data_IF_354401681655
#
_entry.id   IF_354401681655
#
_cell.length_a   1.000
_cell.length_b   1.000
_cell.length_c   1.000
_cell.angle_alpha   90.00
_cell.angle_beta   90.00
_cell.angle_gamma   90.00
#
_symmetry.space_group_name_H-M   'P 1'
#
loop_
_entity.id
_entity.type
_entity.pdbx_description
1 polymer ?
#
# COMPACT_ATOMS: atom_id res chain seq x y z
N UNK A 1 16.47 -29.39 30.79
CA UNK A 1 17.42 -27.53 31.08
C UNK A 1 17.06 -26.83 29.46
N UNK A 2 16.31 -26.01 29.80
CA UNK A 2 15.39 -25.73 28.52
C UNK A 2 16.26 -25.04 27.09
N UNK A 3 16.01 -25.45 26.05
CA UNK A 3 16.04 -24.93 24.72
C UNK A 3 15.93 -24.12 24.63
N UNK A 4 16.21 -22.43 25.07
CA UNK A 4 15.78 -21.23 24.27
C UNK A 4 15.97 -20.75 23.43
N UNK A 5 14.87 -21.36 22.56
CA UNK A 5 14.77 -21.02 21.05
C UNK A 5 14.67 -18.99 21.52
N UNK A 6 15.51 -18.20 21.14
CA UNK A 6 15.38 -17.42 20.59
C UNK A 6 14.43 -17.08 19.46
N UNK A 7 13.39 -16.61 19.67
CA UNK A 7 12.41 -16.79 18.15
C UNK A 7 13.36 -15.41 17.41
N UNK A 8 13.64 -15.94 16.11
CA UNK A 8 14.40 -14.94 15.19
C UNK A 8 13.64 -13.23 14.91
N UNK A 9 14.24 -12.49 14.87
CA UNK A 9 13.51 -10.88 14.71
C UNK A 9 12.05 -11.27 13.46
N UNK A 10 11.06 -11.21 14.18
CA UNK A 10 10.00 -11.16 13.04
C UNK A 10 10.36 -10.11 11.87
N UNK A 11 10.27 -10.47 11.03
CA UNK A 11 10.43 -8.57 10.14
C UNK A 11 9.04 -8.47 10.42
N UNK A 12 8.45 -7.51 10.83
CA UNK A 12 7.45 -6.52 10.49
C UNK A 12 6.96 -6.72 8.86
N UNK A 13 8.01 -6.17 8.16
CA UNK A 13 7.71 -6.32 6.43
C UNK A 13 7.35 -7.79 5.88
N UNK A 14 7.91 -8.63 6.41
CA UNK A 14 7.11 -10.29 5.76
C UNK A 14 6.12 -10.78 6.50
N UNK A 15 5.88 -10.16 7.60
CA UNK A 15 4.25 -10.14 8.18
C UNK A 15 2.94 -9.64 7.43
N UNK A 16 3.24 -8.38 6.50
CA UNK A 16 2.63 -7.50 5.98
C UNK A 16 2.54 -8.16 4.71
N UNK A 17 3.01 -8.62 3.90
CA UNK A 17 2.80 -9.51 2.63
C UNK A 17 2.34 -11.05 2.50
N UNK A 18 1.36 -11.12 1.71
CA UNK A 18 0.85 -12.58 1.29
C UNK A 18 0.54 -12.75 -0.27
N UNK A 19 1.39 -14.08 -0.50
CA UNK A 19 1.42 -14.60 -2.22
C UNK A 19 -0.26 -14.83 -2.31
N UNK A 20 -0.72 -14.47 -3.50
CA UNK A 20 -1.68 -15.09 -4.29
C UNK A 20 -1.57 -14.82 -5.92
N UNK A 21 -2.39 -15.38 -6.33
CA UNK A 21 -2.80 -15.06 -7.93
C UNK A 21 -3.14 -14.07 -8.51
N UNK A 22 -3.80 -13.00 -7.21
CA UNK A 22 -4.36 -11.86 -7.77
C UNK A 22 -3.64 -10.94 -6.00
N UNK A 23 -3.34 -10.01 -6.85
CA UNK A 23 -2.35 -9.25 -5.75
C UNK A 23 -3.09 -7.54 -5.13
N UNK A 24 -3.60 -7.74 -3.61
CA UNK A 24 -3.82 -6.24 -3.55
C UNK A 24 -2.80 -5.74 -3.11
N UNK A 25 -2.99 -4.01 -3.53
CA UNK A 25 -1.61 -3.00 -2.62
C UNK A 25 -2.44 -2.87 -1.26
N UNK A 26 -1.76 -2.41 -0.28
CA UNK A 26 -2.10 -1.30 1.06
C UNK A 26 -1.34 -0.29 0.93
N UNK A 27 -1.54 0.93 1.61
CA UNK A 27 -1.07 2.06 1.87
C UNK A 27 -1.48 2.40 3.52
N UNK A 28 -0.75 1.93 4.33
CA UNK A 28 -0.87 2.31 5.81
C UNK A 28 -0.16 2.87 6.48
N UNK A 29 -0.43 3.72 7.87
CA UNK A 29 0.24 4.82 8.12
C UNK A 29 1.02 4.39 9.61
N UNK A 30 1.97 2.94 9.29
CA UNK A 30 2.66 2.11 10.31
C UNK A 30 3.82 2.88 10.83
N UNK A 31 4.07 4.09 10.61
CA UNK A 31 5.03 5.16 11.51
C UNK A 31 4.81 6.30 10.72
N UNK A 32 5.18 7.54 11.59
CA UNK A 32 5.79 8.46 11.23
C UNK A 32 6.98 8.96 11.35
N UNK A 33 7.25 10.72 10.49
CA UNK A 33 8.41 10.82 10.72
C UNK A 33 9.00 11.97 11.54
N UNK A 34 9.35 12.19 12.74
CA UNK A 34 10.14 13.32 13.62
C UNK A 34 9.70 14.40 12.44
N UNK A 35 9.60 15.11 13.31
CA UNK A 35 9.38 17.10 12.53
C UNK A 35 10.73 17.73 12.13
N UNK A 36 12.15 16.89 12.56
CA UNK A 36 13.30 16.86 12.27
C UNK A 36 14.09 17.38 10.75
N UNK A 37 13.37 18.73 10.65
CA UNK A 37 14.35 19.94 9.39
C UNK A 37 14.34 19.41 8.51
N UNK A 38 13.38 19.41 7.65
CA UNK A 38 13.66 19.79 6.20
C UNK A 38 14.63 20.80 5.70
N UNK A 39 14.70 22.05 6.33
CA UNK A 39 15.40 23.48 6.63
C UNK A 39 16.82 23.67 6.28
N UNK A 40 17.18 21.74 6.28
CA UNK A 40 19.15 21.92 6.19
C UNK A 40 19.33 20.74 5.28
N UNK A 41 19.00 20.72 4.63
CA UNK A 41 19.10 19.43 3.26
C UNK A 41 20.14 19.45 2.51
N UNK A 42 21.02 19.16 2.72
CA UNK A 42 22.20 20.01 1.50
C UNK A 42 22.04 18.94 0.10
N UNK A 43 21.85 17.57 0.20
CA UNK A 43 21.58 16.13 -0.54
C UNK A 43 20.01 15.54 -0.34
N UNK A 44 19.48 14.79 -0.93
CA UNK A 44 18.28 14.03 -0.85
C UNK A 44 18.55 12.66 -0.05
N UNK A 45 18.24 12.76 1.14
CA UNK A 45 18.63 11.33 1.71
C UNK A 45 16.95 10.61 2.26
N UNK A 46 17.16 9.39 1.95
CA UNK A 46 16.20 9.20 2.35
C UNK A 46 15.09 9.25 3.62
N UNK A 47 14.20 9.29 3.60
CA UNK A 47 13.36 9.78 4.91
C UNK A 47 13.11 8.56 5.87
N UNK A 48 12.82 8.70 7.24
CA UNK A 48 13.25 7.49 7.91
C UNK A 48 11.79 7.83 8.72
N UNK A 49 11.44 6.80 9.06
CA UNK A 49 9.76 6.47 10.01
C UNK A 49 10.73 6.15 11.27
N UNK A 50 10.20 7.45 12.20
CA UNK A 50 11.17 6.85 13.89
C UNK A 50 10.12 6.56 14.71
N UNK A 51 8.64 6.45 14.55
CA UNK A 51 7.62 6.59 15.58
C UNK A 51 6.96 5.44 14.67
N UNK A 52 6.71 4.10 15.74
CA UNK A 52 5.97 3.39 15.49
C UNK A 52 4.19 3.67 15.61
N UNK A 53 3.28 2.93 14.79
CA UNK A 53 1.77 3.77 15.13
C UNK A 53 1.45 2.24 15.32
N UNK A 54 0.46 1.85 16.35
CA UNK A 54 -0.13 0.52 16.55
C UNK A 54 -1.22 0.71 16.31
N UNK A 55 -2.07 1.71 15.74
CA UNK A 55 -3.48 1.78 15.26
C UNK A 55 -3.41 1.56 13.85
N UNK A 56 -2.09 2.21 13.22
CA UNK A 56 -2.15 2.08 11.42
C UNK A 56 -1.33 0.50 11.49
N UNK A 57 -0.64 -0.59 12.09
CA UNK A 57 -0.80 -1.92 12.09
C UNK A 57 -1.89 -2.83 12.74
N UNK A 58 -2.93 -2.21 13.47
CA UNK A 58 -4.36 -3.17 13.37
C UNK A 58 -5.08 -2.48 12.35
N UNK A 59 -4.74 -1.45 11.77
CA UNK A 59 -5.70 -1.64 10.11
C UNK A 59 -5.03 -2.38 8.94
N UNK A 60 -3.61 -2.62 8.77
CA UNK A 60 -3.19 -3.31 7.90
C UNK A 60 -3.37 -4.86 8.20
N UNK A 61 -3.45 -5.42 9.50
CA UNK A 61 -3.53 -6.58 9.99
C UNK A 61 -5.10 -6.99 9.93
N UNK A 62 -6.00 -5.99 9.77
CA UNK A 62 -7.37 -6.07 9.47
C UNK A 62 -7.66 -6.58 7.93
N UNK A 63 -6.80 -5.89 6.98
CA UNK A 63 -6.52 -6.29 5.89
C UNK A 63 -5.82 -7.61 5.65
N UNK A 64 -5.35 -7.84 6.54
CA UNK A 64 -4.64 -9.18 6.15
C UNK A 64 -5.34 -10.37 6.77
N UNK A 65 -6.21 -10.29 7.83
CA UNK A 65 -7.22 -10.80 8.26
C UNK A 65 -8.43 -11.22 7.30
N UNK A 66 -9.17 -9.88 6.61
CA UNK A 66 -10.19 -10.35 5.62
C UNK A 66 -9.60 -10.95 4.17
N UNK A 67 -7.97 -10.86 3.62
CA UNK A 67 -7.73 -11.80 3.13
C UNK A 67 -7.67 -13.13 3.48
N UNK A 68 -7.55 -13.57 5.04
CA UNK A 68 -7.16 -14.86 4.61
C UNK A 68 -8.50 -15.62 4.85
N UNK A 69 -9.47 -14.89 5.13
CA UNK A 69 -11.05 -14.87 5.45
C UNK A 69 -11.68 -15.33 4.42
N UNK A 70 -11.24 -14.72 3.16
CA UNK A 70 -11.86 -14.82 1.70
C UNK A 70 -11.03 -15.96 1.14
N UNK A 71 -10.06 -16.30 1.43
CA UNK A 71 -9.16 -17.13 0.74
C UNK A 71 -9.81 -18.71 1.77
N UNK A 72 -9.84 -19.04 2.61
CA UNK A 72 -10.44 -19.94 3.74
C UNK A 72 -11.85 -19.91 3.20
N UNK A 73 -12.87 -18.92 3.07
CA UNK A 73 -14.23 -19.13 2.17
C UNK A 73 -14.01 -18.93 0.84
N UNK A 74 -14.26 -20.56 0.02
CA UNK A 74 -14.48 -21.24 -0.82
C UNK A 74 -15.51 -20.59 -1.86
N UNK A 75 -16.73 -19.61 -1.01
CA UNK A 75 -17.88 -19.42 -2.24
C UNK A 75 -17.59 -18.00 -2.81
N UNK A 76 -16.58 -17.35 -2.05
CA UNK A 76 -16.60 -15.49 -2.67
C UNK A 76 -15.66 -15.94 -4.13
N UNK A 77 -14.05 -16.90 -3.75
CA UNK A 77 -13.16 -16.48 -5.21
C UNK A 77 -13.03 -18.18 -5.18
N UNK A 78 -13.83 -19.40 -5.28
CA UNK A 78 -13.68 -20.74 -5.64
C UNK A 78 -11.98 -20.58 -6.38
N UNK A 79 -11.27 -21.29 -5.90
CA UNK A 79 -10.05 -22.25 -7.23
C UNK A 79 -9.36 -20.83 -7.13
N UNK A 80 -9.57 -20.06 -6.42
CA UNK A 80 -8.16 -18.37 -6.42
C UNK A 80 -8.15 -17.85 -4.94
N UNK A 81 -6.39 -17.72 -4.77
CA UNK A 81 -5.88 -17.43 -3.40
C UNK A 81 -5.89 -15.75 -3.87
N UNK A 82 -6.19 -14.84 -3.40
CA UNK A 82 -5.88 -13.38 -3.17
C UNK A 82 -4.67 -13.48 -2.05
N UNK A 83 -3.89 -12.84 -2.20
CA UNK A 83 -2.81 -11.45 -1.91
C UNK A 83 -2.58 -10.44 -1.46
N UNK A 84 -2.01 -9.73 -0.80
CA UNK A 84 -1.68 -8.79 -0.20
C UNK A 84 -0.25 -8.25 -0.09
N UNK A 85 0.42 -7.28 -0.17
CA UNK A 85 1.44 -6.62 0.00
C UNK A 85 1.09 -5.01 0.28
N UNK A 86 1.49 -4.73 1.57
CA UNK A 86 0.54 -3.49 2.56
C UNK A 86 2.17 -2.67 2.51
N UNK A 87 2.15 -1.66 2.57
CA UNK A 87 3.56 -0.63 3.04
C UNK A 87 3.08 0.42 3.89
N UNK A 88 4.36 0.30 4.18
CA UNK A 88 4.15 1.65 5.62
C UNK A 88 4.54 3.49 4.61
N UNK A 89 3.30 4.05 4.88
CA UNK A 89 3.21 5.63 4.10
C UNK A 89 4.30 6.24 4.79
N UNK A 90 4.20 5.89 5.99
CA UNK A 90 4.75 7.11 7.29
C UNK A 90 4.09 8.11 7.30
N UNK A 91 2.51 8.61 6.90
CA UNK A 91 1.90 9.53 6.56
C UNK A 91 2.82 10.63 5.88
N UNK A 92 3.66 10.66 5.27
CA UNK A 92 4.88 11.08 4.47
C UNK A 92 4.55 11.25 2.78
N UNK A 93 4.36 11.95 2.06
CA UNK A 93 4.62 12.17 0.65
C UNK A 93 5.29 11.47 -0.24
N UNK A 94 6.65 11.55 0.34
CA UNK A 94 7.44 10.71 -0.83
C UNK A 94 7.87 9.12 -0.77
N UNK A 95 7.43 9.38 1.49
CA UNK A 95 7.07 7.60 1.19
C UNK A 95 6.31 7.18 0.79
N UNK A 96 4.84 7.39 0.94
CA UNK A 96 3.48 6.88 0.17
C UNK A 96 4.05 6.45 -1.11
N UNK A 97 4.83 7.39 -2.22
CA UNK A 97 5.02 7.24 -3.24
C UNK A 97 5.77 6.39 -4.19
N UNK A 98 6.50 5.68 -3.45
CA UNK A 98 7.67 4.30 -3.58
C UNK A 98 6.52 3.21 -3.62
N UNK A 99 5.87 2.49 -2.62
CA UNK A 99 4.99 1.59 -3.06
C UNK A 99 4.04 2.10 -3.85
N UNK A 100 3.58 3.08 -3.94
CA UNK A 100 2.47 3.70 -5.11
C UNK A 100 3.33 3.30 -6.23
N UNK A 101 4.25 3.64 -6.97
CA UNK A 101 4.78 3.41 -8.40
C UNK A 101 5.06 1.65 -8.48
N UNK A 102 5.39 0.82 -7.31
CA UNK A 102 5.91 -0.31 -7.21
C UNK A 102 4.59 -1.19 -7.39
N UNK A 103 3.07 -0.61 -7.21
CA UNK A 103 1.71 -1.22 -7.72
C UNK A 103 1.50 -1.19 -9.10
N UNK A 104 1.84 -0.24 -9.27
CA UNK A 104 1.51 0.42 -11.10
C UNK A 104 2.90 -0.35 -11.49
N UNK A 105 3.62 -1.06 -11.22
CA UNK A 105 4.72 -1.44 -12.02
C UNK A 105 4.18 -3.08 -12.87
N UNK A 106 4.80 -3.42 -13.54
CA UNK A 106 4.69 -4.81 -14.68
C UNK A 106 4.52 -5.81 -13.54
N UNK A 107 3.16 -6.72 -13.58
CA UNK A 107 3.61 -7.85 -13.10
C UNK A 107 4.57 -8.50 -13.30
N UNK A 108 5.28 -9.11 -12.35
CA UNK A 108 6.57 -9.48 -11.86
C UNK A 108 8.01 -8.44 -12.53
N UNK A 109 7.68 -7.87 -12.59
CA UNK A 109 8.92 -6.70 -12.77
C UNK A 109 8.54 -5.32 -11.61
N UNK A 110 9.84 -4.68 -11.44
CA UNK A 110 10.00 -3.55 -10.65
C UNK A 110 9.61 -2.23 -11.17
N UNK A 111 9.56 -2.77 -12.77
CA UNK A 111 9.28 -1.28 -14.13
C UNK A 111 8.09 -1.00 -14.22
N UNK A 112 7.61 -0.01 -14.29
CA UNK A 112 6.64 1.09 -15.13
C UNK A 112 6.90 1.27 -16.52
N UNK A 113 6.24 0.70 -17.34
CA UNK A 113 6.61 0.66 -18.66
C UNK A 113 5.88 2.33 -18.91
N UNK A 114 7.15 3.01 -19.51
CA UNK A 114 6.58 4.21 -20.06
C UNK A 114 5.82 3.94 -21.54
N UNK A 115 4.84 3.72 -21.69
CA UNK A 115 3.73 3.92 -22.67
C UNK A 115 2.32 4.54 -22.76
N UNK A 116 2.23 5.17 -24.11
CA UNK A 116 0.69 5.80 -24.45
C UNK A 116 -0.46 5.20 -24.15
N UNK A 117 -0.55 3.86 -24.11
CA UNK A 117 -1.89 3.06 -24.10
C UNK A 117 -0.89 1.49 -22.95
N UNK A 118 -2.05 1.76 -21.84
CA UNK A 118 -1.72 0.52 -20.88
C UNK A 118 -3.38 -0.54 -21.27
N UNK A 119 -4.33 -0.14 -21.85
CA UNK A 119 -5.26 -1.45 -21.70
C UNK A 119 -4.91 -2.50 -21.63
N UNK A 120 -3.68 -3.24 -21.81
CA UNK A 120 -3.27 -4.29 -21.78
C UNK A 120 -2.46 -4.51 -20.90
N UNK A 121 -1.82 -3.89 -20.07
CA UNK A 121 -1.01 -3.76 -19.22
C UNK A 121 -1.51 -4.20 -17.99
N UNK A 122 -0.80 -5.21 -17.35
CA UNK A 122 -1.16 -5.74 -15.92
C UNK A 122 -0.23 -5.49 -14.91
N UNK A 123 -0.71 -4.39 -14.33
CA UNK A 123 0.02 -3.86 -12.85
C UNK A 123 0.23 -5.34 -12.04
N UNK A 124 1.31 -4.83 -10.82
CA UNK A 124 1.48 -5.75 -9.48
C UNK A 124 0.42 -5.87 -8.95
N UNK A 125 -0.61 -5.35 -9.30
CA UNK A 125 -1.97 -5.36 -7.93
C UNK A 125 -3.05 -4.90 -8.62
N UNK A 126 -4.09 -5.83 -8.46
CA UNK A 126 -5.32 -5.19 -9.13
C UNK A 126 -6.59 -3.69 -8.78
N UNK A 127 -5.93 -3.37 -7.26
CA UNK A 127 -6.37 -2.41 -6.32
C UNK A 127 -5.71 -2.07 -5.11
N UNK A 128 -5.87 -0.92 -4.92
CA UNK A 128 -4.70 -0.49 -4.04
C UNK A 128 -5.81 -0.11 -2.52
N UNK A 129 -5.99 -0.29 -1.19
CA UNK A 129 -6.60 -0.22 -0.43
C UNK A 129 -5.85 1.29 0.43
N UNK A 130 -6.52 2.18 1.31
CA UNK A 130 -6.05 3.29 1.27
C UNK A 130 -5.78 4.25 0.76
N UNK A 131 -4.96 5.27 1.21
CA UNK A 131 -4.08 5.39 2.47
C UNK A 131 -5.22 5.96 3.13
N UNK A 132 -5.01 6.36 4.29
CA UNK A 132 -5.80 7.03 5.67
C UNK A 132 -6.01 8.39 5.73
N UNK A 133 -4.93 8.84 4.96
CA UNK A 133 -5.17 10.76 4.89
C UNK A 133 -5.22 11.10 3.41
N UNK A 134 -6.43 11.78 3.55
CA UNK A 134 -7.46 12.77 2.57
C UNK A 134 -6.08 13.67 1.55
N UNK A 135 -4.81 13.70 2.28
CA UNK A 135 -3.76 14.38 2.02
C UNK A 135 -2.85 13.47 0.59
N UNK A 136 -2.91 12.47 1.50
CA UNK A 136 -2.59 11.24 0.84
C UNK A 136 -3.06 10.60 -0.12
N UNK A 137 -4.05 10.88 -0.14
CA UNK A 137 -5.31 9.92 -1.00
C UNK A 137 -5.46 11.12 -2.15
N UNK A 138 -5.35 12.36 -1.83
CA UNK A 138 -5.14 13.06 -3.14
C UNK A 138 -3.95 13.08 -3.90
N UNK A 139 -3.04 12.80 -3.61
CA UNK A 139 -1.56 12.59 -4.39
C UNK A 139 -1.55 10.81 -4.91
N UNK A 140 -2.74 9.82 -4.04
CA UNK A 140 -2.16 8.44 -4.66
C UNK A 140 -3.52 8.43 -5.43
N UNK A 141 -4.26 8.70 -5.18
CA UNK A 141 -5.48 8.89 -6.60
C UNK A 141 -5.11 9.17 -7.49
N UNK A 142 -4.30 10.23 -7.79
CA UNK A 142 -3.54 10.95 -9.03
C UNK A 142 -3.03 9.47 -9.97
N UNK A 143 -2.11 9.32 -9.09
CA UNK A 143 -1.29 7.75 -9.99
C UNK A 143 -2.22 6.72 -10.58
N UNK A 144 -3.10 6.50 -9.41
CA UNK A 144 -3.76 5.32 -9.92
C UNK A 144 -4.99 5.55 -10.79
N UNK A 145 -5.54 6.61 -10.90
CA UNK A 145 -6.67 7.39 -11.81
C UNK A 145 -5.77 7.42 -12.88
N UNK A 146 -4.45 7.76 -13.44
CA UNK A 146 -3.60 7.12 -14.94
C UNK A 146 -4.00 5.74 -15.61
N UNK A 147 -3.87 4.76 -14.54
CA UNK A 147 -4.20 3.47 -14.98
C UNK A 147 -5.22 2.88 -14.92
N UNK A 148 -6.37 3.77 -14.13
CA UNK A 148 -7.62 3.47 -13.89
C UNK A 148 -7.92 2.41 -13.05
N UNK A 149 -6.83 1.76 -12.38
CA UNK A 149 -6.60 1.04 -11.15
C UNK A 149 -7.64 1.50 -9.42
N UNK A 150 -8.53 0.84 -9.06
CA UNK A 150 -9.39 1.16 -8.17
C UNK A 150 -8.57 1.65 -7.18
N UNK A 151 -8.57 2.36 -5.63
CA UNK A 151 -8.22 2.68 -4.75
C UNK A 151 -9.22 3.21 -4.00
N UNK A 152 -9.70 2.10 -2.94
CA UNK A 152 -10.27 2.40 -1.32
C UNK A 152 -10.03 2.84 -0.32
N UNK A 153 -10.11 4.00 -0.42
CA UNK A 153 -9.45 4.76 0.74
C UNK A 153 -10.19 4.33 1.87
N UNK A 154 -9.78 4.13 3.11
CA UNK A 154 -10.81 3.61 4.33
C UNK A 154 -10.38 4.97 5.61
N UNK A 155 -10.58 5.50 5.20
CA UNK A 155 -10.16 7.23 6.41
C UNK A 155 -10.22 8.56 5.57
N UNK A 156 -9.84 8.47 4.27
CA UNK A 156 -9.85 9.69 3.53
C UNK A 156 -11.54 10.33 3.43
N UNK A 157 -11.36 11.40 3.74
CA UNK A 157 -13.17 11.96 3.70
C UNK A 157 -12.93 13.07 3.20
N UNK A 158 -12.24 14.01 2.52
CA UNK A 158 -12.53 14.86 1.28
C UNK A 158 -12.93 15.43 0.50
N UNK A 159 -14.19 15.86 0.14
CA UNK A 159 -15.12 15.92 -0.81
C UNK A 159 -14.43 16.16 -1.81
N UNK A 160 -12.88 16.64 -2.41
CA UNK A 160 -12.43 16.66 -3.47
C UNK A 160 -11.97 15.26 -3.87
N UNK A 161 -12.04 14.07 -3.43
CA UNK A 161 -12.07 12.91 -3.93
C UNK A 161 -13.23 12.36 -4.58
N UNK A 162 -14.40 13.04 -4.56
CA UNK A 162 -15.75 13.05 -5.02
C UNK A 162 -15.57 13.04 -6.84
N UNK A 163 -14.53 14.35 -6.66
CA UNK A 163 -15.00 14.61 -8.56
C UNK A 163 -13.85 13.32 -9.28
N UNK A 164 -15.67 12.55 -9.98
CA UNK A 164 -15.11 11.35 -10.97
C UNK A 164 -13.89 12.17 -12.45
N UNK A 165 -14.37 13.21 -12.84
CA UNK A 165 -13.19 13.52 -13.52
C UNK A 165 -11.90 13.67 -13.58
N UNK A 166 -11.55 14.05 -11.95
CA UNK A 166 -10.04 14.10 -11.25
C UNK A 166 -9.53 13.11 -10.52
N UNK A 167 -10.49 12.33 -10.22
CA UNK A 167 -10.38 10.88 -9.48
C UNK A 167 -11.21 10.03 -10.02
N UNK A 168 -11.14 9.40 -11.20
CA UNK A 168 -12.16 8.10 -12.05
C UNK A 168 -12.02 6.91 -11.08
N UNK A 169 -10.62 6.85 -10.72
CA UNK A 169 -11.24 5.06 -10.14
C UNK A 169 -10.33 5.48 -8.45
N UNK A 170 -11.03 6.28 -7.64
CA UNK A 170 -11.23 6.37 -6.21
C UNK A 170 -12.84 6.03 -6.04
#
# INVERSE_FOLDING_TARGET
WESNQSGAPLCLSQQLRMQGDYMLGGLFPLGTTDDAGLGGRIQPNATVCTRFSSLGLLWALAVKMAVEEINNGSTLLPGLRLGCDLFDTCSEPVVAMKPSLMFMAKAGSCDVAASCNYTQYQPRVLAVIGPHSSELALLTGKFFSFFLMPQVSYGASTDRLSNRETFPSF
#
